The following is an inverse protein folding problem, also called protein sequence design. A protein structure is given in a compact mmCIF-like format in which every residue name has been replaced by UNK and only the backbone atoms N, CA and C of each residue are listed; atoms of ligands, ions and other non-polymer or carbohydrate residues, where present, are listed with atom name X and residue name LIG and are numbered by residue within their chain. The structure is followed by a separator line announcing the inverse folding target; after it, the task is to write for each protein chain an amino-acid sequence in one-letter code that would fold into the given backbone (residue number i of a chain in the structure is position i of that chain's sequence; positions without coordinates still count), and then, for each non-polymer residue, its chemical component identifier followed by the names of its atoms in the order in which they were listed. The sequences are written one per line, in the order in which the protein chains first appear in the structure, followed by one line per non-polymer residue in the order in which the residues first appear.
data_IF_961619500937
#
_entry.id   IF_961619500937
#
_cell.length_a   1.000
_cell.length_b   1.000
_cell.length_c   1.000
_cell.angle_alpha   90.00
_cell.angle_beta   90.00
_cell.angle_gamma   90.00
#
_symmetry.space_group_name_H-M   'P 1'
#
loop_
_entity.id
_entity.type
_entity.pdbx_description
1 polymer ?
#
# COMPACT_ATOMS: atom_id res chain seq x y z
N UNK A 1 8.78 -14.98 11.08
CA UNK A 1 7.62 -15.23 10.14
C UNK A 1 6.92 -13.80 10.17
N UNK A 2 6.67 -13.04 9.25
CA UNK A 2 5.70 -11.91 9.51
C UNK A 2 4.70 -12.96 8.70
N UNK A 3 3.49 -13.29 9.75
CA UNK A 3 2.77 -14.35 9.63
C UNK A 3 1.36 -13.12 8.30
N UNK A 4 1.54 -14.39 7.36
CA UNK A 4 -0.06 -14.20 6.33
C UNK A 4 -1.35 -13.86 6.63
N UNK A 5 -1.50 -13.62 8.24
CA UNK A 5 -2.71 -13.49 8.88
C UNK A 5 -3.22 -12.16 8.39
N UNK A 6 -4.30 -12.55 7.37
CA UNK A 6 -5.02 -11.38 6.89
C UNK A 6 -5.93 -10.51 8.20
N UNK A 7 -5.99 -9.05 8.27
CA UNK A 7 -7.00 -8.54 9.64
C UNK A 7 -7.45 -7.74 8.42
N UNK A 8 -8.98 -7.38 9.09
CA UNK A 8 -9.62 -5.95 9.15
C UNK A 8 -9.28 -4.98 9.26
N UNK A 9 -8.81 -3.96 8.64
CA UNK A 9 -8.56 -2.70 9.17
C UNK A 9 -9.20 -1.51 9.07
N UNK A 10 -10.12 -0.20 9.80
CA UNK A 10 -10.33 0.88 9.65
C UNK A 10 -9.72 1.91 9.65
N UNK A 11 -10.17 2.12 8.02
CA UNK A 11 -8.79 3.49 7.91
C UNK A 11 -10.06 4.69 7.48
N UNK A 12 -9.06 5.78 8.24
CA UNK A 12 -10.22 7.21 7.30
C UNK A 12 -9.80 7.68 6.55
N UNK A 13 -10.18 7.94 5.01
CA UNK A 13 -9.68 8.49 4.11
C UNK A 13 -10.94 9.65 3.60
N UNK A 14 -10.58 10.86 3.37
CA UNK A 14 -11.16 11.64 2.57
C UNK A 14 -12.62 12.06 3.22
N UNK A 15 -12.21 11.85 5.03
CA UNK A 15 -13.67 11.99 5.72
C UNK A 15 -14.81 11.14 5.91
N UNK A 16 -14.30 10.11 5.06
CA UNK A 16 -15.14 8.55 5.34
C UNK A 16 -14.71 7.28 6.16
N UNK A 17 -14.83 6.57 6.75
CA UNK A 17 -14.51 5.69 7.12
C UNK A 17 -14.82 4.28 6.28
N UNK A 18 -13.66 3.47 5.75
CA UNK A 18 -13.50 2.97 4.73
C UNK A 18 -12.77 1.12 5.56
N UNK A 19 -13.71 0.57 5.42
CA UNK A 19 -12.68 -1.20 5.87
C UNK A 19 -12.08 -1.44 4.44
N UNK A 20 -10.86 -2.13 5.06
CA UNK A 20 -9.74 -2.97 4.13
C UNK A 20 -9.53 -4.09 4.89
N UNK A 21 -9.45 -5.02 4.02
CA UNK A 21 -8.49 -6.36 4.59
C UNK A 21 -7.75 -6.74 4.08
N UNK A 22 -6.29 -7.11 4.56
CA UNK A 22 -5.09 -6.98 4.28
C UNK A 22 -4.16 -7.83 5.44
N UNK A 23 -3.20 -8.30 4.86
CA UNK A 23 -2.23 -9.54 5.55
C UNK A 23 -1.40 -8.20 5.96
N UNK A 24 -1.33 -8.87 7.32
CA UNK A 24 -0.18 -8.15 7.92
C UNK A 24 1.25 -7.68 7.12
N UNK A 25 1.80 -8.56 6.62
CA UNK A 25 2.87 -8.42 5.57
C UNK A 25 2.44 -6.94 5.03
N UNK A 26 1.70 -7.12 4.27
CA UNK A 26 0.90 -5.61 3.50
C UNK A 26 0.97 -4.42 4.44
N UNK A 27 0.48 -4.49 5.16
CA UNK A 27 0.14 -3.89 6.73
C UNK A 27 1.61 -2.96 6.61
N UNK A 28 2.57 -3.67 7.25
CA UNK A 28 4.02 -3.16 7.54
C UNK A 28 5.00 -2.45 6.27
N UNK A 29 4.59 -3.57 5.31
CA UNK A 29 5.16 -2.88 3.77
C UNK A 29 4.28 -1.71 3.30
N UNK A 30 3.01 -1.30 3.58
CA UNK A 30 2.70 -0.02 3.62
C UNK A 30 3.00 1.08 4.63
N UNK A 31 3.54 0.33 5.71
CA UNK A 31 4.43 1.65 6.66
C UNK A 31 5.57 1.81 6.05
N UNK A 32 6.35 1.20 5.30
CA UNK A 32 7.64 1.18 5.17
C UNK A 32 7.83 2.16 3.80
N UNK A 33 6.57 2.12 3.04
CA UNK A 33 6.42 2.84 1.91
C UNK A 33 5.88 3.94 2.07
N UNK A 34 5.46 4.35 2.99
CA UNK A 34 4.96 5.82 3.60
C UNK A 34 5.89 6.38 4.14
N UNK A 35 6.61 5.82 5.21
CA UNK A 35 8.51 6.09 5.87
C UNK A 35 9.50 6.67 4.66
N UNK A 36 9.11 5.94 3.97
CA UNK A 36 10.49 5.98 3.05
C UNK A 36 9.56 7.16 1.84
N UNK A 37 8.34 7.56 1.82
CA UNK A 37 7.91 8.73 1.01
C UNK A 37 7.62 9.99 1.63
N UNK A 38 7.88 9.86 3.09
CA UNK A 38 7.52 11.07 4.05
C UNK A 38 6.12 11.35 4.15
N UNK A 39 5.28 9.99 4.10
CA UNK A 39 3.69 10.24 4.38
C UNK A 39 2.98 9.80 5.23
N UNK A 40 2.01 10.06 5.90
CA UNK A 40 1.65 9.41 6.62
C UNK A 40 0.58 8.37 5.80
N UNK A 41 0.64 7.14 6.61
CA UNK A 41 -0.15 6.03 6.16
C UNK A 41 -1.28 6.54 5.49
N UNK A 42 -2.59 6.75 5.95
CA UNK A 42 -3.60 7.58 5.50
C UNK A 42 -3.75 8.66 4.56
N UNK A 43 -2.70 9.27 4.17
CA UNK A 43 -2.67 9.87 2.80
C UNK A 43 -1.91 9.39 1.97
N UNK A 44 -0.83 8.43 2.48
CA UNK A 44 -0.73 7.06 1.34
C UNK A 44 -1.67 6.39 0.42
N UNK A 45 -3.10 6.06 1.67
CA UNK A 45 -4.00 5.45 0.77
C UNK A 45 -5.16 6.24 0.53
N UNK A 46 -5.34 7.01 1.00
CA UNK A 46 -5.84 8.45 0.21
C UNK A 46 -5.26 8.44 -1.26
N UNK A 47 -4.10 8.59 -1.66
CA UNK A 47 -3.10 8.45 -2.94
C UNK A 47 -3.46 7.08 -3.93
N UNK A 48 -3.59 6.33 -3.50
CA UNK A 48 -3.78 4.84 -3.95
C UNK A 48 -5.54 4.80 -4.08
N UNK A 49 -6.24 5.38 -3.63
CA UNK A 49 -7.88 5.45 -3.58
C UNK A 49 -8.06 6.21 -4.58
N UNK A 50 -7.57 7.38 -4.98
CA UNK A 50 -7.50 8.32 -5.93
C UNK A 50 -7.10 8.09 -7.69
N UNK A 51 -5.85 7.21 -7.51
CA UNK A 51 -5.50 6.98 -8.25
C UNK A 51 -6.53 5.71 -9.12
N UNK A 52 -6.65 5.07 -8.34
CA UNK A 52 -7.89 3.95 -8.74
C UNK A 52 -9.57 4.82 -9.37
N UNK A 53 -9.88 5.47 -9.01
CA UNK A 53 -11.05 6.49 -9.65
C UNK A 53 -10.68 7.04 -10.96
N UNK A 54 -9.70 7.26 -11.24
CA UNK A 54 -9.27 7.69 -12.36
C UNK A 54 -8.84 6.64 -13.45
N UNK A 55 -8.56 5.37 -13.22
CA UNK A 55 -8.55 4.50 -14.46
C UNK A 55 -9.60 4.02 -15.54
N UNK A 56 -10.97 4.16 -15.11
CA UNK A 56 -11.59 3.61 -15.75
C UNK A 56 -12.15 2.50 -15.89
N UNK A 57 -11.81 1.22 -15.51
CA UNK A 57 -11.71 0.24 -15.38
C UNK A 57 -12.29 0.21 -13.94
N UNK A 58 -13.20 -1.51 -14.01
CA UNK A 58 -14.21 -2.08 -13.13
C UNK A 58 -13.33 -1.68 -11.47
N UNK A 59 -14.43 -1.36 -10.65
CA UNK A 59 -13.51 -0.62 -8.94
C UNK A 59 -13.36 -1.90 -8.69
N UNK A 60 -11.52 -1.45 -8.62
CA UNK A 60 -10.75 -2.92 -8.01
C UNK A 60 -11.08 -2.26 -6.27
N UNK A 61 -11.18 -3.23 -5.56
CA UNK A 61 -11.13 -2.85 -4.33
C UNK A 61 -10.16 -2.40 -3.70
N UNK A 62 -10.05 -1.65 -2.44
CA UNK A 62 -9.12 -0.72 -2.28
C UNK A 62 -7.72 -1.77 -1.25
N UNK A 63 -8.16 -2.68 -1.09
CA UNK A 63 -7.45 -3.67 -0.55
C UNK A 63 -6.51 -4.79 -1.36
N UNK A 64 -7.01 -4.88 -2.66
CA UNK A 64 -6.75 -5.17 -3.95
C UNK A 64 -5.30 -4.09 -4.69
N UNK A 65 -5.68 -2.67 -4.29
CA UNK A 65 -5.12 -1.87 -5.13
C UNK A 65 -4.00 -1.19 -4.10
N UNK A 66 -3.85 -1.27 -2.67
CA UNK A 66 -3.05 -1.24 -1.72
C UNK A 66 -1.86 -2.41 -1.59
N UNK A 67 -2.38 -3.80 -2.37
CA UNK A 67 -1.10 -4.67 -2.42
C UNK A 67 -0.61 -4.90 -3.78
N UNK A 68 -0.69 -3.95 -4.54
CA UNK A 68 -0.75 -4.34 -6.27
C UNK A 68 1.03 -2.78 -5.97
N UNK A 69 -0.28 -1.53 -5.21
CA UNK A 69 0.97 -0.82 -5.04
C UNK A 69 1.81 -1.05 -4.30
N UNK A 70 1.97 -1.69 -3.02
CA UNK A 70 3.22 -2.06 -2.25
C UNK A 70 3.93 -2.91 -2.99
N UNK A 71 3.81 -3.63 -3.38
CA UNK A 71 4.33 -4.84 -4.56
C UNK A 71 5.03 -4.17 -5.59
N UNK A 72 4.45 -3.12 -6.13
CA UNK A 72 5.40 -2.64 -7.11
C UNK A 72 6.53 -1.72 -6.34
N UNK A 73 6.19 -1.06 -5.04
CA UNK A 73 7.45 -0.55 -4.44
C UNK A 73 8.28 -1.33 -4.01
N UNK A 74 8.04 -2.59 -3.52
CA UNK A 74 9.05 -3.33 -3.09
C UNK A 74 9.95 -4.04 -3.97
N UNK A 75 8.99 -4.30 -5.56
CA UNK A 75 9.81 -4.64 -6.39
C UNK A 75 11.30 -3.37 -7.22
N UNK A 76 10.45 -2.35 -7.23
CA UNK A 76 11.01 -1.20 -7.52
C UNK A 76 12.56 -0.94 -6.81
N UNK A 77 12.39 -1.25 -4.85
CA UNK A 77 13.34 -0.99 -4.19
C UNK A 77 14.53 -2.07 -4.53
N UNK A 78 14.23 -3.58 -4.45
CA UNK A 78 14.87 -4.58 -4.95
C UNK A 78 15.56 -4.22 -5.77
N UNK A 79 14.90 -3.63 -7.02
CA UNK A 79 16.39 -3.20 -8.05
C UNK A 79 17.47 -2.45 -8.01
N UNK A 80 17.28 -1.50 -6.98
CA UNK A 80 18.50 -0.79 -6.64
C UNK A 80 19.84 -1.12 -5.43
N UNK A 81 19.40 -2.25 -4.75
CA UNK A 81 20.13 -2.91 -3.89
C UNK A 81 21.14 -3.59 -4.75
N UNK A 82 21.66 -4.09 -5.99
CA UNK A 82 23.00 -4.28 -6.30
C UNK A 82 23.84 -3.73 -6.89
N UNK A 83 23.87 -2.62 -6.49
CA UNK A 83 24.85 -1.45 -7.42
C UNK A 83 25.85 -0.64 -6.00
N UNK A 84 26.06 -1.30 -5.29
CA UNK A 84 27.08 -1.34 -4.04
C UNK A 84 28.24 -2.07 -3.86
N UNK A 85 28.76 -2.65 -4.64
CA UNK A 85 30.17 -2.77 -4.26
C UNK A 85 31.37 -2.74 -5.55
N UNK A 86 31.86 -1.36 -4.76
CA UNK A 86 33.52 -0.71 -4.93
C UNK A 86 33.97 -0.99 -3.77
#
# INVERSE_FOLDING_TARGET
MAGGQIRKHSVSIRGHRTSITLEDAFIDALRQMAEARGLAVAALIAEIDSSRASQGAEPVNLSSAIRVAVLDWALSNAGETSSTTT
#
